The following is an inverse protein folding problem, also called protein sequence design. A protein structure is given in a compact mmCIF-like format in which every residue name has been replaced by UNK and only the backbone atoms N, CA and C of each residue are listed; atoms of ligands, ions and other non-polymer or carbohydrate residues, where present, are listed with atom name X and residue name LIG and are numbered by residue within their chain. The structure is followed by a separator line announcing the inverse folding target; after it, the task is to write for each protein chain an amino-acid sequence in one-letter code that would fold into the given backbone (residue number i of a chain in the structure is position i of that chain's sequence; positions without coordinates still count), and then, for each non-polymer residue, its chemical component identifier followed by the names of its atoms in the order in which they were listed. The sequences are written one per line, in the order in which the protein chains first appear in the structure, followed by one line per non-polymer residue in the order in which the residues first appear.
data_IF_891639081951
#
_entry.id   IF_891639081951
#
_cell.length_a   1.000
_cell.length_b   1.000
_cell.length_c   1.000
_cell.angle_alpha   90.00
_cell.angle_beta   90.00
_cell.angle_gamma   90.00
#
_symmetry.space_group_name_H-M   'P 1'
#
loop_
_entity.id
_entity.type
_entity.pdbx_description
1 polymer ?
#
# COMPACT_ATOMS: atom_id res chain seq x y z
N UNK A 1 53.45 -9.94 0.98
CA UNK A 1 53.01 -9.63 -0.15
C UNK A 1 53.07 -8.04 -0.77
N UNK A 2 52.30 -7.22 -0.22
CA UNK A 2 52.38 -5.81 -0.54
C UNK A 2 53.89 -5.51 -0.12
N UNK A 3 54.48 -5.96 0.97
CA UNK A 3 55.89 -5.33 1.12
C UNK A 3 57.42 -6.08 0.39
N UNK A 4 56.85 -6.75 -0.94
CA UNK A 4 57.73 -7.83 -1.44
C UNK A 4 58.49 -6.41 -2.32
N UNK A 5 59.92 -6.24 -1.95
CA UNK A 5 60.62 -5.24 -2.93
C UNK A 5 60.71 -5.42 -4.24
N UNK A 6 60.74 -4.30 -5.31
CA UNK A 6 60.84 -4.63 -6.55
C UNK A 6 59.51 -4.45 -7.40
N UNK A 7 59.48 -4.10 -8.60
CA UNK A 7 58.40 -3.86 -9.62
C UNK A 7 57.02 -5.49 -9.41
N UNK A 8 56.07 -4.64 -9.46
CA UNK A 8 55.24 -6.04 -9.31
C UNK A 8 54.18 -5.25 -9.74
N UNK A 9 52.96 -6.55 -10.52
CA UNK A 9 51.60 -6.08 -11.36
C UNK A 9 51.05 -6.73 -10.67
N UNK A 10 50.06 -5.73 -9.52
CA UNK A 10 48.87 -6.48 -8.48
C UNK A 10 47.70 -6.39 -8.98
N UNK A 11 46.94 -7.70 -9.16
CA UNK A 11 45.90 -7.16 -9.35
C UNK A 11 44.74 -7.33 -7.48
N UNK A 12 44.47 -6.31 -7.17
CA UNK A 12 43.83 -5.94 -6.21
C UNK A 12 41.97 -6.17 -5.95
N UNK A 13 41.26 -6.60 -5.33
CA UNK A 13 39.63 -6.59 -5.25
C UNK A 13 39.43 -6.01 -4.22
N UNK A 14 38.33 -5.10 -4.16
CA UNK A 14 37.14 -5.26 -5.21
C UNK A 14 37.91 -3.73 -6.09
N UNK A 15 37.21 -3.67 -7.35
CA UNK A 15 37.74 -2.80 -8.41
C UNK A 15 37.70 -1.44 -8.05
N UNK A 16 36.97 -0.94 -7.48
CA UNK A 16 36.33 0.60 -7.22
C UNK A 16 37.05 1.02 -5.92
N UNK A 17 38.17 0.35 -5.27
CA UNK A 17 38.99 1.25 -4.23
C UNK A 17 37.46 1.38 -3.03
N UNK A 18 36.55 0.56 -2.44
CA UNK A 18 35.63 0.92 -1.74
C UNK A 18 36.39 0.23 -0.27
N UNK A 19 36.94 -0.95 -0.26
CA UNK A 19 37.11 -1.33 1.09
C UNK A 19 38.09 -2.53 0.90
N UNK A 20 38.62 -3.51 2.03
CA UNK A 20 39.32 -4.73 1.81
C UNK A 20 40.60 -4.31 1.29
N UNK A 21 41.19 -5.61 0.38
CA UNK A 21 42.60 -5.37 -0.09
C UNK A 21 42.86 -4.15 -0.89
N UNK A 22 42.38 -4.15 -2.10
CA UNK A 22 42.50 -3.12 -2.96
C UNK A 22 42.57 -1.56 -1.78
N UNK A 23 41.85 -1.38 -0.97
CA UNK A 23 42.13 -0.23 0.03
C UNK A 23 43.40 -0.36 0.84
N UNK A 24 43.48 -1.45 1.32
CA UNK A 24 44.81 -1.46 2.06
C UNK A 24 46.50 -1.14 1.59
N UNK A 25 46.22 -1.79 -0.03
CA UNK A 25 47.45 -1.75 -0.87
C UNK A 25 47.19 -0.20 -1.30
N UNK A 26 46.48 0.22 -2.00
CA UNK A 26 46.51 1.80 -2.03
C UNK A 26 46.64 2.82 -0.95
N UNK A 27 46.43 2.25 0.08
CA UNK A 27 46.59 3.40 1.38
C UNK A 27 48.11 3.50 1.49
N UNK A 28 48.81 2.14 1.03
CA UNK A 28 50.38 1.74 1.32
C UNK A 28 50.80 2.65 -0.06
N UNK A 29 50.23 2.53 -1.07
CA UNK A 29 51.53 2.76 -2.51
C UNK A 29 50.83 4.22 -3.24
N UNK A 30 49.44 4.40 -2.43
CA UNK A 30 49.51 5.71 -3.14
C UNK A 30 50.46 7.14 -2.94
N UNK A 31 50.80 7.10 -2.10
CA UNK A 31 52.06 7.83 -1.79
C UNK A 31 53.40 8.28 -2.54
N UNK A 32 53.28 7.25 -3.39
CA UNK A 32 54.55 7.15 -3.63
C UNK A 32 54.24 7.65 -5.33
N UNK A 33 55.10 8.50 -6.05
CA UNK A 33 55.40 9.09 -7.40
C UNK A 33 55.09 7.82 -8.75
N UNK A 34 56.15 7.15 -7.83
CA UNK A 34 56.60 5.31 -9.12
C UNK A 34 55.72 4.38 -8.72
N UNK A 35 54.18 4.33 -8.44
CA UNK A 35 53.46 3.47 -8.50
C UNK A 35 52.47 4.26 -9.55
N UNK A 36 51.86 2.93 -10.34
CA UNK A 36 50.86 3.15 -11.31
C UNK A 36 49.40 2.40 -10.69
N UNK A 37 48.83 2.93 -10.74
CA UNK A 37 46.96 2.57 -10.08
C UNK A 37 46.07 2.77 -11.74
N UNK A 38 45.74 1.11 -12.07
CA UNK A 38 44.78 1.24 -13.33
C UNK A 38 43.72 0.75 -12.17
N UNK A 39 42.41 1.87 -13.48
CA UNK A 39 41.01 1.24 -13.02
C UNK A 39 40.19 0.66 -14.13
N UNK A 40 40.20 -0.59 -13.95
CA UNK A 40 39.48 -1.08 -15.59
C UNK A 40 37.81 -1.04 -15.79
N UNK A 41 37.18 -0.16 -15.10
CA UNK A 41 35.80 -0.04 -15.13
C UNK A 41 35.07 1.56 -14.43
N UNK A 42 33.70 1.56 -14.98
CA UNK A 42 32.82 2.53 -14.38
C UNK A 42 33.03 2.21 -13.01
N UNK A 43 33.66 3.35 -12.50
CA UNK A 43 33.11 3.59 -11.05
C UNK A 43 32.34 4.55 -10.53
N UNK A 44 31.39 3.67 -9.75
CA UNK A 44 30.50 4.12 -9.01
C UNK A 44 30.77 5.56 -8.38
N UNK A 45 29.65 6.40 -8.25
CA UNK A 45 29.99 8.14 -7.96
C UNK A 45 29.90 8.13 -6.15
N UNK A 46 31.20 8.75 -5.62
CA UNK A 46 31.87 8.62 -3.83
C UNK A 46 32.11 7.70 -3.80
N UNK A 47 32.80 6.89 -4.28
CA UNK A 47 33.86 5.74 -4.34
C UNK A 47 34.79 6.44 -4.56
N UNK A 48 36.55 5.98 -4.45
CA UNK A 48 37.60 6.50 -3.98
C UNK A 48 38.11 6.34 -5.31
N UNK A 49 37.96 5.08 -6.55
CA UNK A 49 37.89 4.99 -7.75
C UNK A 49 37.47 6.12 -8.95
N UNK A 50 36.46 6.73 -8.31
CA UNK A 50 35.31 7.47 -8.83
C UNK A 50 36.93 8.74 -8.22
N UNK A 51 36.56 9.39 -7.34
CA UNK A 51 37.13 10.68 -7.28
C UNK A 51 38.81 10.56 -7.59
N UNK A 52 39.53 9.20 -7.89
CA UNK A 52 40.87 9.20 -9.00
C UNK A 52 40.83 9.34 -10.46
N UNK A 53 39.92 8.86 -10.70
CA UNK A 53 39.18 9.60 -12.00
C UNK A 53 38.44 10.61 -12.58
N UNK A 54 38.07 11.28 -11.76
CA UNK A 54 37.15 12.61 -11.83
C UNK A 54 38.29 13.54 -11.79
N UNK A 55 39.60 13.81 -11.76
CA UNK A 55 40.86 14.82 -11.46
C UNK A 55 42.27 13.90 -11.14
N UNK A 56 43.15 14.96 -11.06
CA UNK A 56 44.33 14.79 -10.16
C UNK A 56 44.44 15.08 -8.94
N UNK A 57 43.58 14.33 -7.63
CA UNK A 57 43.63 14.36 -6.37
C UNK A 57 44.82 14.55 -5.72
N UNK A 58 45.54 15.28 -5.24
CA UNK A 58 46.63 15.45 -4.21
C UNK A 58 46.31 14.48 -3.26
N UNK A 59 45.18 15.01 -2.48
CA UNK A 59 44.56 14.31 -1.08
C UNK A 59 42.94 13.63 -1.28
N UNK A 60 42.95 12.77 -0.82
CA UNK A 60 41.86 11.82 -0.94
C UNK A 60 41.44 11.25 0.70
N UNK A 61 40.14 11.59 1.43
CA UNK A 61 39.92 11.39 2.30
C UNK A 61 39.70 9.51 2.27
N UNK A 62 39.63 8.61 2.74
CA UNK A 62 39.44 7.62 3.35
C UNK A 62 38.31 7.46 3.63
N UNK A 63 38.53 7.79 5.44
CA UNK A 63 37.16 7.85 6.40
C UNK A 63 37.43 9.10 7.14
N UNK A 64 36.45 9.63 7.62
CA UNK A 64 36.30 10.78 8.33
C UNK A 64 37.56 11.22 9.12
N UNK A 65 38.24 10.21 9.64
CA UNK A 65 39.76 10.76 10.69
C UNK A 65 40.72 11.05 9.83
N UNK A 66 40.82 10.24 8.20
CA UNK A 66 41.86 9.54 7.65
C UNK A 66 42.17 10.09 6.20
N UNK A 67 43.13 11.38 6.05
CA UNK A 67 43.40 11.79 4.83
C UNK A 67 44.52 11.28 4.14
N UNK A 68 45.23 10.83 2.70
CA UNK A 68 45.47 10.40 2.30
C UNK A 68 46.38 11.18 0.81
N UNK A 69 47.67 11.31 0.98
CA UNK A 69 48.57 11.89 0.15
C UNK A 69 48.34 11.09 -1.09
N UNK A 70 47.90 11.48 -2.12
CA UNK A 70 48.06 10.69 -3.51
C UNK A 70 48.51 11.30 -4.23
N UNK A 71 49.97 10.59 -4.53
CA UNK A 71 51.24 11.03 -5.63
C UNK A 71 51.55 9.82 -6.54
N UNK A 72 50.63 8.73 -6.75
CA UNK A 72 50.40 8.13 -7.22
C UNK A 72 50.46 8.42 -8.84
N UNK A 73 50.32 8.09 -10.11
CA UNK A 73 50.01 7.97 -11.07
C UNK A 73 48.50 7.36 -11.13
N UNK A 74 47.76 7.76 -11.21
CA UNK A 74 46.24 7.07 -11.39
C UNK A 74 45.76 7.13 -13.03
N UNK A 75 45.07 6.00 -13.78
CA UNK A 75 44.83 6.20 -15.09
C UNK A 75 43.66 5.39 -14.98
N UNK A 76 42.51 5.93 -15.42
CA UNK A 76 41.09 5.65 -15.65
C UNK A 76 41.21 5.08 -17.00
N UNK A 77 40.89 3.78 -17.30
CA UNK A 77 40.77 3.44 -18.77
C UNK A 77 39.72 3.47 -19.60
N UNK A 78 39.00 4.17 -19.33
CA UNK A 78 37.48 5.19 -19.66
C UNK A 78 37.32 6.31 -19.61
N UNK A 79 38.30 7.43 -19.39
CA UNK A 79 38.20 9.12 -19.39
C UNK A 79 39.04 9.24 -20.66
N UNK A 80 37.98 9.76 -21.86
CA UNK A 80 38.02 10.87 -22.89
C UNK A 80 38.18 11.95 -22.12
N UNK A 81 39.12 12.70 -21.63
CA UNK A 81 39.53 13.97 -20.83
C UNK A 81 40.60 14.72 -21.64
N UNK A 82 40.45 15.52 -22.84
CA UNK A 82 41.84 16.62 -23.16
C UNK A 82 42.57 16.62 -21.82
N UNK A 83 43.51 16.71 -21.35
CA UNK A 83 44.47 17.11 -20.52
C UNK A 83 44.48 18.80 -21.22
N UNK A 84 44.19 19.47 -20.10
CA UNK A 84 44.49 20.85 -20.85
C UNK A 84 46.43 21.32 -20.96
N UNK A 85 47.33 20.66 -20.65
CA UNK A 85 48.35 20.71 -20.32
C UNK A 85 49.48 20.00 -21.27
N UNK A 86 48.89 19.77 -22.34
CA UNK A 86 50.07 19.52 -23.42
C UNK A 86 51.18 18.27 -23.27
N UNK A 87 51.08 17.24 -22.29
CA UNK A 87 51.51 15.87 -21.72
C UNK A 87 50.58 14.98 -22.26
N UNK A 88 51.39 14.52 -23.41
CA UNK A 88 50.81 13.14 -23.81
C UNK A 88 50.97 12.07 -23.25
N UNK A 89 49.87 11.77 -22.49
CA UNK A 89 50.30 9.97 -21.90
C UNK A 89 49.23 9.52 -23.09
N UNK A 90 50.01 8.16 -23.27
CA UNK A 90 49.59 7.69 -25.12
C UNK A 90 48.01 6.59 -24.29
N UNK A 91 47.12 7.51 -24.33
CA UNK A 91 45.54 7.18 -23.75
C UNK A 91 45.64 5.82 -24.45
N UNK A 92 45.55 4.63 -24.44
CA UNK A 92 45.01 3.51 -24.63
C UNK A 92 43.87 3.37 -23.93
N UNK A 93 42.61 3.85 -24.80
CA UNK A 93 41.22 3.66 -24.57
C UNK A 93 40.54 1.51 -24.39
N UNK A 94 40.53 1.39 -23.37
CA UNK A 94 40.58 -0.09 -23.43
C UNK A 94 38.97 -0.12 -22.60
N UNK A 95 37.97 -0.07 -22.90
CA UNK A 95 37.12 -0.42 -22.16
C UNK A 95 36.22 -1.29 -22.24
N UNK A 96 36.91 -2.18 -20.96
CA UNK A 96 36.59 -3.93 -20.48
C UNK A 96 35.32 -3.84 -19.81
N UNK A 97 34.18 -3.16 -20.34
CA UNK A 97 33.02 -3.46 -19.56
C UNK A 97 31.97 -4.26 -20.69
N UNK A 98 31.64 -5.33 -19.81
CA UNK A 98 30.50 -6.16 -20.81
C UNK A 98 29.09 -5.45 -20.73
N UNK A 99 29.18 -3.97 -21.01
CA UNK A 99 27.97 -3.51 -21.23
C UNK A 99 28.00 -3.18 -22.84
N UNK A 100 26.90 -3.12 -23.65
CA UNK A 100 26.53 -2.80 -24.74
C UNK A 100 26.60 -1.35 -24.80
N UNK A 101 27.06 -1.07 -25.76
CA UNK A 101 27.37 0.39 -25.90
C UNK A 101 26.08 1.37 -26.77
N UNK A 102 26.04 2.49 -26.84
CA UNK A 102 25.11 3.13 -27.39
C UNK A 102 24.29 2.55 -28.71
N UNK A 103 25.41 2.26 -29.54
CA UNK A 103 25.18 1.60 -31.24
C UNK A 103 24.34 0.31 -30.59
N UNK A 104 24.60 -0.60 -30.11
CA UNK A 104 24.23 -1.90 -30.11
C UNK A 104 23.34 -1.71 -29.20
N UNK A 105 22.42 -1.20 -28.38
CA UNK A 105 21.25 -0.45 -27.92
C UNK A 105 20.56 -0.25 -28.99
N UNK A 106 20.70 0.66 -29.70
CA UNK A 106 19.78 1.65 -30.80
C UNK A 106 20.11 0.51 -32.35
N UNK A 107 20.87 -0.06 -32.48
CA UNK A 107 20.48 -1.43 -33.30
C UNK A 107 19.31 -2.49 -33.33
N UNK A 108 19.29 -2.98 -31.68
CA UNK A 108 18.24 -4.03 -31.00
C UNK A 108 16.81 -3.47 -31.02
N UNK A 109 16.94 -2.13 -30.36
CA UNK A 109 15.34 -1.76 -30.79
C UNK A 109 15.13 -1.53 -32.09
N UNK A 110 16.10 -1.22 -33.16
CA UNK A 110 15.39 -1.19 -34.32
C UNK A 110 15.21 -2.24 -34.50
N UNK A 111 16.04 -3.06 -34.38
CA UNK A 111 15.71 -4.81 -34.99
C UNK A 111 14.72 -5.37 -34.45
N UNK A 112 14.27 -5.07 -33.21
CA UNK A 112 13.22 -5.50 -32.67
C UNK A 112 11.64 -4.48 -32.91
N UNK A 113 12.05 -3.07 -33.10
CA UNK A 113 10.68 -2.27 -33.40
C UNK A 113 9.51 -2.40 -32.11
N UNK A 114 9.78 -2.20 -31.21
CA UNK A 114 8.94 -2.54 -30.10
C UNK A 114 8.17 -1.12 -29.71
N UNK A 115 6.83 -0.92 -29.32
CA UNK A 115 5.86 -0.06 -29.55
C UNK A 115 5.64 0.62 -28.36
N UNK A 116 6.62 0.63 -26.91
CA UNK A 116 7.21 1.17 -26.19
C UNK A 116 8.47 0.36 -25.60
N UNK A 117 9.12 1.43 -25.03
CA UNK A 117 10.65 1.20 -24.12
C UNK A 117 10.74 1.81 -23.50
N UNK A 118 11.37 1.12 -22.55
CA UNK A 118 11.60 1.74 -20.73
C UNK A 118 12.89 1.81 -20.64
N UNK A 119 13.28 2.73 -20.33
CA UNK A 119 14.70 3.04 -19.71
C UNK A 119 15.23 2.84 -18.39
N UNK A 120 16.20 1.96 -17.70
CA UNK A 120 16.13 1.58 -16.49
C UNK A 120 17.63 1.69 -15.89
N UNK A 121 17.84 1.22 -14.71
CA UNK A 121 19.35 1.25 -14.65
C UNK A 121 20.26 2.44 -15.22
N UNK A 122 19.99 3.41 -16.05
CA UNK A 122 21.46 4.13 -16.06
C UNK A 122 21.44 5.46 -15.10
N UNK A 123 22.65 6.13 -15.47
CA UNK A 123 22.67 7.80 -15.21
C UNK A 123 21.75 8.47 -16.15
N UNK A 124 20.90 9.09 -14.58
CA UNK A 124 20.16 10.35 -15.77
C UNK A 124 20.14 11.06 -16.78
N UNK A 125 21.50 11.50 -16.62
CA UNK A 125 22.00 12.51 -18.04
C UNK A 125 22.09 11.64 -19.39
N UNK A 126 22.66 10.52 -19.25
CA UNK A 126 22.75 9.62 -20.19
C UNK A 126 21.52 8.90 -20.60
N UNK A 127 20.73 8.45 -19.59
CA UNK A 127 19.55 8.02 -20.57
C UNK A 127 18.25 9.34 -20.64
N UNK A 128 18.57 10.39 -20.37
CA UNK A 128 17.90 11.37 -21.09
C UNK A 128 18.27 11.33 -22.66
N UNK A 129 19.39 11.42 -22.53
CA UNK A 129 20.62 11.86 -23.92
C UNK A 129 19.52 10.11 -24.63
N UNK A 130 20.22 9.07 -24.67
CA UNK A 130 19.33 7.75 -24.97
C UNK A 130 18.03 7.92 -25.48
N UNK A 131 17.06 7.95 -24.61
CA UNK A 131 15.58 8.66 -24.64
C UNK A 131 15.56 9.39 -25.96
N UNK A 132 15.98 10.36 -25.95
CA UNK A 132 15.87 11.49 -26.90
C UNK A 132 16.46 11.03 -28.39
N UNK A 133 17.54 10.04 -28.39
CA UNK A 133 17.83 9.87 -29.62
C UNK A 133 16.66 8.61 -29.71
N UNK A 134 16.36 7.68 -29.43
CA UNK A 134 15.00 6.88 -29.74
C UNK A 134 14.23 7.09 -30.17
N UNK A 135 13.37 8.57 -29.32
CA UNK A 135 12.22 8.87 -29.84
C UNK A 135 12.30 9.50 -31.22
N UNK A 136 14.22 10.50 -31.32
CA UNK A 136 13.85 10.67 -32.43
C UNK A 136 14.97 10.23 -33.70
N UNK A 137 15.23 9.47 -33.69
CA UNK A 137 15.82 8.38 -34.92
C UNK A 137 14.68 7.07 -34.70
N UNK A 138 14.23 6.76 -34.31
CA UNK A 138 13.32 5.92 -34.46
C UNK A 138 11.58 5.76 -34.27
N UNK A 139 11.21 7.14 -34.04
CA UNK A 139 9.47 7.38 -33.38
C UNK A 139 9.06 6.47 -32.77
N UNK A 140 9.89 5.56 -31.30
CA UNK A 140 9.34 4.68 -30.83
C UNK A 140 8.88 5.76 -29.61
N UNK A 141 7.84 5.67 -28.88
CA UNK A 141 7.67 6.31 -27.54
C UNK A 141 8.32 5.46 -26.40
N UNK A 142 9.53 6.22 -25.65
CA UNK A 142 10.99 6.03 -24.79
C UNK A 142 9.97 6.86 -23.50
N UNK A 143 10.15 5.88 -22.24
CA UNK A 143 10.27 6.71 -21.06
C UNK A 143 11.45 6.30 -20.33
N UNK A 144 11.47 7.26 -19.38
CA UNK A 144 12.64 6.99 -18.33
C UNK A 144 12.76 7.21 -16.81
N UNK A 145 11.59 6.28 -16.22
CA UNK A 145 11.05 6.73 -15.13
C UNK A 145 12.11 6.98 -13.67
N UNK A 146 11.46 7.66 -12.59
CA UNK A 146 11.86 7.73 -11.95
C UNK A 146 11.46 6.77 -10.96
N UNK A 147 12.60 6.31 -9.55
CA UNK A 147 12.42 5.21 -8.83
C UNK A 147 10.66 5.71 -8.08
N UNK A 148 9.89 4.81 -8.19
CA UNK A 148 9.12 4.55 -7.35
C UNK A 148 7.61 5.31 -8.31
N UNK A 149 8.11 5.66 -9.46
CA UNK A 149 7.46 6.43 -10.36
C UNK A 149 6.77 4.77 -11.95
N UNK A 150 5.48 5.03 -11.32
CA UNK A 150 4.63 4.02 -12.04
C UNK A 150 4.21 4.42 -13.56
N UNK A 151 4.32 3.56 -14.48
CA UNK A 151 4.24 3.88 -16.10
C UNK A 151 2.77 2.87 -16.20
N UNK A 152 2.22 3.30 -16.82
CA UNK A 152 0.75 3.07 -17.73
C UNK A 152 1.12 2.48 -19.12
N UNK A 153 1.29 1.28 -19.29
CA UNK A 153 1.53 1.11 -20.96
C UNK A 153 -0.10 0.27 -21.26
N UNK A 154 -0.62 0.50 -22.14
CA UNK A 154 -1.38 -0.04 -22.94
C UNK A 154 -1.01 -1.23 -23.12
N UNK A 155 -1.96 -2.51 -22.63
CA UNK A 155 -2.16 -3.61 -22.88
C UNK A 155 -2.79 -3.73 -24.09
N UNK A 156 -2.04 -4.38 -25.64
CA UNK A 156 -3.02 -4.65 -26.46
C UNK A 156 -3.23 -6.37 -26.51
N UNK A 157 -4.01 -7.10 -25.12
CA UNK A 157 -4.75 -7.57 -24.85
C UNK A 157 -6.14 -7.72 -24.53
N UNK A 158 -6.93 -8.06 -26.04
CA UNK A 158 -8.55 -7.86 -25.46
C UNK A 158 -8.76 -8.89 -25.48
N UNK A 159 -9.44 -8.84 -24.18
CA UNK A 159 -9.92 -10.34 -23.78
C UNK A 159 -11.63 -9.94 -24.00
N UNK A 160 -11.90 -11.07 -24.72
CA UNK A 160 -14.06 -10.52 -25.34
C UNK A 160 -14.33 -11.42 -23.74
N UNK A 161 -14.84 -10.94 -23.32
CA UNK A 161 -15.95 -11.16 -22.33
C UNK A 161 -17.40 -10.84 -22.51
N UNK A 162 -17.91 -12.12 -21.99
CA UNK A 162 -19.54 -12.04 -22.44
C UNK A 162 -20.32 -11.63 -21.17
N UNK A 163 -21.25 -10.69 -21.64
CA UNK A 163 -22.24 -9.83 -20.65
C UNK A 163 -23.27 -10.92 -19.94
N UNK A 164 -23.74 -11.09 -18.98
CA UNK A 164 -24.97 -11.60 -18.53
C UNK A 164 -26.28 -10.60 -18.91
N UNK A 165 -27.64 -11.14 -19.32
CA UNK A 165 -28.59 -10.67 -19.74
C UNK A 165 -28.93 -9.51 -18.16
N UNK A 166 -28.96 -10.05 -16.96
CA UNK A 166 -29.01 -8.73 -16.12
C UNK A 166 -28.39 -7.56 -16.04
N UNK A 167 -27.22 -7.89 -16.16
CA UNK A 167 -26.09 -6.91 -16.25
C UNK A 167 -26.55 -5.46 -17.27
N UNK A 168 -26.06 -6.30 -18.89
CA UNK A 168 -27.20 -5.33 -19.71
C UNK A 168 -28.16 -4.66 -19.05
N UNK A 169 -29.21 -5.34 -18.76
CA UNK A 169 -30.35 -4.90 -18.49
C UNK A 169 -30.56 -3.97 -17.26
N UNK A 170 -29.47 -3.79 -16.54
CA UNK A 170 -28.95 -2.85 -15.58
C UNK A 170 -28.24 -1.50 -16.12
N UNK A 171 -27.60 -1.96 -17.50
CA UNK A 171 -27.09 -0.50 -18.54
C UNK A 171 -27.99 0.03 -18.51
N UNK A 172 -29.76 -0.13 -19.08
CA UNK A 172 -30.32 0.86 -19.20
C UNK A 172 -31.13 1.23 -18.21
N UNK A 173 -30.67 1.34 -17.23
CA UNK A 173 -31.41 2.68 -15.89
C UNK A 173 -30.02 3.69 -16.10
N UNK A 174 -30.85 4.99 -16.44
CA UNK A 174 -29.49 6.20 -16.74
C UNK A 174 -29.38 6.51 -14.82
N UNK A 175 -28.28 6.43 -14.89
CA UNK A 175 -27.24 6.77 -13.43
C UNK A 175 -27.15 8.30 -13.49
N UNK A 176 -28.14 9.33 -13.31
CA UNK A 176 -27.74 10.76 -13.25
C UNK A 176 -26.75 10.74 -12.16
N UNK A 177 -25.92 11.57 -12.49
CA UNK A 177 -24.73 12.29 -11.72
C UNK A 177 -25.22 13.93 -11.40
N UNK A 178 -26.17 14.13 -9.75
CA UNK A 178 -26.33 15.76 -9.90
C UNK A 178 -24.86 16.45 -9.06
N UNK A 179 -24.46 17.12 -9.82
CA UNK A 179 -23.43 18.19 -9.18
C UNK A 179 -23.50 19.43 -8.83
N UNK A 180 -23.66 19.67 -7.40
CA UNK A 180 -23.52 21.10 -6.92
C UNK A 180 -22.90 21.85 -7.37
N UNK A 181 -22.29 22.47 -8.12
CA UNK A 181 -21.40 23.34 -8.92
C UNK A 181 -21.09 24.12 -7.82
N UNK A 182 -20.77 23.93 -6.38
CA UNK A 182 -19.68 24.93 -5.73
C UNK A 182 -18.68 25.52 -5.79
N UNK A 183 -18.13 26.43 -6.87
CA UNK A 183 -17.14 26.36 -7.09
C UNK A 183 -16.54 27.61 -6.07
N UNK A 184 -16.05 27.38 -5.04
CA UNK A 184 -15.25 28.19 -4.28
C UNK A 184 -14.00 28.72 -5.28
N UNK A 185 -14.23 29.91 -5.78
CA UNK A 185 -13.53 30.84 -5.86
C UNK A 185 -13.70 32.18 -4.59
N UNK A 186 -12.82 32.40 -4.40
CA UNK A 186 -12.44 33.09 -3.31
C UNK A 186 -12.18 34.81 -4.68
N UNK A 187 -13.25 35.68 -4.56
CA UNK A 187 -12.89 36.86 -4.99
C UNK A 187 -13.97 37.81 -4.19
N UNK A 188 -13.71 38.61 -3.98
CA UNK A 188 -14.59 40.16 -3.02
C UNK A 188 -15.41 40.75 -4.09
N UNK A 189 -16.25 40.85 -3.46
CA UNK A 189 -17.28 42.06 -3.19
C UNK A 189 -18.96 41.74 -3.00
N UNK A 190 -19.29 42.65 -2.08
CA UNK A 190 -20.34 42.58 -1.63
C UNK A 190 -21.15 43.31 -3.04
N UNK A 191 -22.52 42.47 -3.00
CA UNK A 191 -24.18 43.21 -3.20
C UNK A 191 -25.42 42.65 -2.94
N UNK A 192 -26.30 42.81 -2.67
CA UNK A 192 -27.41 41.91 -2.26
C UNK A 192 -27.78 41.00 -3.53
N UNK A 193 -28.67 39.81 -2.77
CA UNK A 193 -29.89 39.77 -2.92
C UNK A 193 -30.42 39.35 -4.25
N UNK A 194 -30.15 37.39 -4.88
CA UNK A 194 -31.06 37.28 -5.46
C UNK A 194 -30.52 35.63 -5.31
N UNK A 195 -31.37 34.79 -4.86
CA UNK A 195 -31.32 33.40 -4.90
C UNK A 195 -31.25 33.03 -6.15
N UNK A 196 -30.22 32.93 -6.80
CA UNK A 196 -29.96 31.84 -8.30
C UNK A 196 -30.05 30.80 -7.63
N UNK A 197 -30.85 29.70 -7.32
CA UNK A 197 -30.86 28.30 -7.78
C UNK A 197 -29.53 27.82 -8.56
N UNK A 198 -28.79 27.43 -8.28
CA UNK A 198 -27.65 27.01 -9.02
C UNK A 198 -28.00 25.48 -10.20
N UNK A 199 -27.91 25.83 -11.73
CA UNK A 199 -28.78 24.89 -12.34
C UNK A 199 -27.81 23.67 -12.26
N UNK A 200 -28.49 22.77 -11.96
CA UNK A 200 -28.70 21.35 -11.39
C UNK A 200 -27.70 20.76 -12.93
N UNK A 201 -26.26 20.55 -13.68
CA UNK A 201 -26.06 20.10 -14.41
C UNK A 201 -26.40 18.69 -13.81
N UNK A 202 -27.18 17.96 -15.06
CA UNK A 202 -27.39 16.21 -14.87
C UNK A 202 -26.39 15.68 -15.92
N UNK A 203 -25.51 15.16 -15.38
CA UNK A 203 -24.53 14.71 -16.89
C UNK A 203 -24.87 12.65 -16.83
N UNK A 204 -25.37 12.25 -17.76
CA UNK A 204 -25.42 10.92 -18.48
C UNK A 204 -24.51 10.26 -18.53
N UNK A 205 -23.77 9.99 -17.55
CA UNK A 205 -22.59 9.25 -17.66
C UNK A 205 -23.09 7.50 -17.14
N UNK A 206 -23.68 6.91 -18.60
CA UNK A 206 -23.88 5.85 -18.12
C UNK A 206 -22.52 4.68 -17.98
N UNK A 207 -22.46 4.78 -16.65
CA UNK A 207 -21.34 3.74 -15.65
C UNK A 207 -22.29 3.14 -15.24
N UNK A 208 -22.00 1.86 -15.48
CA UNK A 208 -22.51 0.62 -15.02
C UNK A 208 -21.33 -0.52 -14.00
N UNK A 209 -21.67 -0.60 -12.96
CA UNK A 209 -20.40 -1.67 -12.26
C UNK A 209 -21.07 -3.19 -12.11
N UNK A 210 -20.29 -3.49 -12.43
CA UNK A 210 -20.29 -5.10 -12.47
C UNK A 210 -19.33 -6.30 -11.91
N UNK A 211 -19.42 -7.45 -11.73
CA UNK A 211 -18.49 -8.30 -11.58
C UNK A 211 -17.81 -9.03 -12.52
N UNK A 212 -16.77 -9.17 -12.78
CA UNK A 212 -15.76 -9.88 -13.90
C UNK A 212 -15.83 -10.96 -13.16
N UNK A 213 -16.18 -12.24 -14.16
CA UNK A 213 -15.40 -13.83 -13.15
C UNK A 213 -14.58 -14.72 -14.58
N UNK A 214 -13.52 -14.92 -14.26
CA UNK A 214 -13.21 -15.80 -15.23
C UNK A 214 -12.41 -17.11 -14.17
N UNK A 215 -12.90 -17.80 -14.72
CA UNK A 215 -12.90 -19.53 -14.45
C UNK A 215 -11.75 -19.64 -15.37
N UNK A 216 -10.76 -20.68 -14.87
CA UNK A 216 -10.02 -21.16 -15.68
C UNK A 216 -9.68 -22.08 -16.87
N UNK A 217 -11.08 -22.45 -17.55
CA UNK A 217 -11.74 -23.31 -18.25
C UNK A 217 -12.45 -22.21 -19.35
N UNK A 218 -13.12 -21.50 -18.76
CA UNK A 218 -14.27 -20.93 -19.28
C UNK A 218 -14.14 -19.44 -19.78
N UNK A 219 -14.84 -18.85 -20.51
CA UNK A 219 -14.87 -17.27 -20.94
C UNK A 219 -15.30 -16.78 -20.30
N UNK A 220 -14.19 -15.00 -19.59
CA UNK A 220 -14.71 -14.45 -19.11
C UNK A 220 -15.99 -14.12 -19.20
N UNK A 221 -16.76 -13.98 -17.85
CA UNK A 221 -17.84 -13.17 -17.99
C UNK A 221 -18.17 -12.45 -17.02
N UNK A 222 -19.12 -10.86 -17.44
CA UNK A 222 -19.42 -10.10 -16.43
C UNK A 222 -21.00 -10.50 -16.12
N UNK A 223 -20.79 -10.15 -14.71
CA UNK A 223 -22.20 -10.44 -14.41
C UNK A 223 -22.81 -9.24 -13.08
N UNK A 224 -23.84 -9.54 -13.22
CA UNK A 224 -24.23 -8.24 -12.05
C UNK A 224 -24.35 -9.03 -10.42
N UNK A 225 -24.08 -7.93 -9.48
CA UNK A 225 -24.08 -8.60 -7.93
C UNK A 225 -24.86 -9.62 -7.54
N UNK A 226 -26.35 -9.67 -8.00
CA UNK A 226 -26.84 -10.29 -7.53
C UNK A 226 -26.71 -12.22 -8.28
N UNK A 227 -26.05 -11.95 -9.37
CA UNK A 227 -26.22 -12.94 -9.95
C UNK A 227 -24.25 -13.95 -10.18
N UNK A 228 -23.90 -13.07 -9.22
CA UNK A 228 -22.26 -13.65 -8.55
C UNK A 228 -22.74 -14.79 -8.26
N UNK A 229 -23.81 -15.19 -6.86
CA UNK A 229 -23.46 -16.60 -6.79
C UNK A 229 -24.21 -17.63 -7.06
N UNK A 230 -25.16 -17.34 -8.17
CA UNK A 230 -25.83 -18.63 -9.41
C UNK A 230 -24.59 -18.79 -10.47
N UNK A 231 -23.75 -17.38 -11.02
CA UNK A 231 -22.74 -17.93 -11.41
C UNK A 231 -21.48 -18.69 -10.74
N UNK A 232 -21.09 -18.64 -9.75
CA UNK A 232 -19.83 -19.48 -9.11
C UNK A 232 -20.95 -20.62 -8.33
N UNK A 233 -22.12 -20.96 -8.87
CA UNK A 233 -22.69 -21.78 -7.79
C UNK A 233 -22.02 -22.15 -6.60
N UNK A 234 -22.03 -20.70 -5.95
CA UNK A 234 -21.98 -20.96 -4.61
C UNK A 234 -23.04 -20.72 -3.76
N UNK A 235 -23.60 -21.13 -2.48
CA UNK A 235 -24.34 -20.44 -1.37
C UNK A 235 -23.61 -19.01 -0.95
N UNK A 236 -24.83 -18.60 -0.56
CA UNK A 236 -24.60 -17.18 0.20
C UNK A 236 -24.09 -17.60 1.59
N UNK A 237 -23.12 -17.36 1.96
CA UNK A 237 -22.64 -17.58 3.60
C UNK A 237 -23.02 -16.23 4.52
N UNK A 238 -23.88 -16.39 5.32
CA UNK A 238 -24.58 -15.18 6.10
C UNK A 238 -23.17 -15.16 7.47
N UNK A 239 -22.57 -14.75 7.57
CA UNK A 239 -21.75 -14.40 9.12
C UNK A 239 -22.66 -13.56 10.04
N UNK A 240 -22.54 -14.30 10.66
CA UNK A 240 -23.21 -13.38 12.30
C UNK A 240 -22.43 -13.46 13.11
N UNK A 241 -22.24 -12.64 14.32
CA UNK A 241 -21.39 -12.75 15.02
C UNK A 241 -22.80 -12.97 16.96
N UNK A 242 -21.83 -13.11 17.53
CA UNK A 242 -22.63 -13.95 18.37
C UNK A 242 -21.44 -13.43 20.01
N UNK A 243 -22.53 -12.71 21.00
CA UNK A 243 -21.62 -12.54 22.28
C UNK A 243 -22.54 -12.60 23.41
N UNK A 244 -22.29 -13.55 24.26
CA UNK A 244 -23.14 -13.49 25.65
C UNK A 244 -22.20 -12.96 26.68
N UNK A 245 -22.27 -12.24 27.19
CA UNK A 245 -21.41 -11.38 28.70
C UNK A 245 -22.50 -11.57 30.07
N UNK A 246 -22.19 -11.92 31.02
CA UNK A 246 -22.68 -11.89 32.42
C UNK A 246 -23.08 -10.55 32.63
N UNK A 247 -24.05 -10.11 32.89
CA UNK A 247 -24.82 -9.10 33.72
C UNK A 247 -25.24 -8.90 35.26
N UNK A 248 -24.62 -8.06 35.96
CA UNK A 248 -24.83 -8.04 37.68
C UNK A 248 -26.29 -7.31 37.70
N UNK A 249 -27.06 -8.34 38.56
CA UNK A 249 -28.13 -8.13 39.26
C UNK A 249 -27.95 -7.75 40.90
N UNK A 250 -28.01 -6.52 41.02
CA UNK A 250 -27.89 -5.89 42.36
C UNK A 250 -29.02 -6.40 42.99
N UNK A 251 -28.73 -7.66 44.22
CA UNK A 251 -30.07 -8.05 45.16
C UNK A 251 -29.97 -6.88 46.08
N UNK A 252 -30.52 -5.75 46.36
CA UNK A 252 -31.05 -4.89 47.79
C UNK A 252 -31.49 -6.11 48.83
N UNK A 253 -30.87 -6.11 49.92
CA UNK A 253 -31.03 -7.23 50.73
C UNK A 253 -32.70 -7.48 51.51
N UNK A 254 -32.96 -8.45 51.46
CA UNK A 254 -33.83 -9.30 52.40
C UNK A 254 -35.26 -8.67 52.24
N UNK A 255 -36.09 -10.05 51.25
CA UNK A 255 -37.04 -10.65 51.76
C UNK A 255 -36.78 -11.98 51.12
N UNK A 256 -37.29 -12.88 52.14
CA UNK A 256 -37.00 -14.60 51.74
C UNK A 256 -38.21 -14.83 50.86
N UNK A 257 -37.79 -14.61 49.69
CA UNK A 257 -38.83 -15.00 47.93
C UNK A 257 -38.01 -15.49 47.09
N UNK A 258 -38.18 -16.92 46.79
CA UNK A 258 -37.43 -17.35 45.87
C UNK A 258 -37.62 -16.87 44.06
N UNK A 259 -37.72 -15.65 44.09
CA UNK A 259 -38.52 -15.39 42.52
C UNK A 259 -36.75 -14.68 42.20
N UNK A 260 -36.22 -15.09 41.35
CA UNK A 260 -35.24 -14.73 40.40
C UNK A 260 -36.83 -13.71 39.42
N UNK A 261 -35.75 -12.50 39.09
CA UNK A 261 -36.82 -11.63 38.27
C UNK A 261 -37.30 -12.39 37.02
N UNK A 262 -38.90 -12.44 36.80
CA UNK A 262 -39.64 -12.72 35.46
C UNK A 262 -38.42 -11.98 33.94
N UNK A 263 -38.41 -12.97 33.56
CA UNK A 263 -37.84 -12.48 31.98
C UNK A 263 -38.28 -11.39 31.38
N UNK A 264 -39.66 -11.16 31.40
CA UNK A 264 -40.33 -10.23 31.29
C UNK A 264 -40.12 -8.99 31.88
N UNK A 265 -39.37 -8.64 32.77
CA UNK A 265 -39.15 -7.53 34.01
C UNK A 265 -37.93 -6.89 33.65
N UNK A 266 -36.59 -8.03 32.59
CA UNK A 266 -35.58 -7.84 32.54
C UNK A 266 -35.37 -6.98 31.15
N UNK A 267 -35.86 -7.66 30.37
CA UNK A 267 -36.54 -7.01 28.88
C UNK A 267 -37.04 -5.73 28.74
N UNK A 268 -38.12 -5.62 29.81
CA UNK A 268 -38.92 -3.90 29.90
C UNK A 268 -37.99 -3.30 30.22
N UNK A 269 -36.94 -3.51 31.53
CA UNK A 269 -35.56 -2.53 31.77
C UNK A 269 -34.74 -2.14 31.14
N UNK A 270 -34.12 -3.11 29.95
CA UNK A 270 -33.36 -3.22 28.92
C UNK A 270 -34.27 -2.56 27.57
N UNK A 271 -35.47 -2.45 27.31
CA UNK A 271 -36.25 -2.03 26.27
C UNK A 271 -35.95 -0.40 27.03
N UNK A 272 -36.52 -0.11 28.13
CA UNK A 272 -35.98 1.39 28.28
C UNK A 272 -35.22 1.85 28.33
N UNK A 273 -34.17 1.04 28.62
CA UNK A 273 -32.62 1.84 28.69
C UNK A 273 -32.22 2.16 27.08
N UNK A 274 -32.27 1.14 26.32
CA UNK A 274 -32.12 0.99 24.95
C UNK A 274 -32.85 2.13 23.77
N UNK A 275 -34.00 2.10 24.50
CA UNK A 275 -35.13 3.51 23.55
C UNK A 275 -34.59 5.12 24.80
N UNK A 276 -33.66 5.42 25.83
CA UNK A 276 -33.89 6.34 26.36
C UNK A 276 -32.11 6.90 25.68
N UNK A 277 -31.33 5.63 24.91
CA UNK A 277 -29.84 6.39 24.66
C UNK A 277 -29.89 6.17 23.34
N UNK A 278 -30.61 5.36 22.56
CA UNK A 278 -31.14 5.74 21.19
C UNK A 278 -31.71 6.25 20.33
N UNK A 279 -31.39 7.61 20.49
CA UNK A 279 -32.78 8.00 19.65
C UNK A 279 -32.73 7.92 18.27
N UNK A 280 -34.13 7.39 17.76
CA UNK A 280 -34.25 7.05 16.26
C UNK A 280 -33.96 5.02 16.15
N UNK A 281 -33.97 4.64 16.50
CA UNK A 281 -33.92 3.06 16.47
C UNK A 281 -35.06 2.33 16.69
N UNK A 282 -36.22 1.58 15.53
CA UNK A 282 -36.67 0.93 16.03
C UNK A 282 -36.73 -0.55 16.38
N UNK A 283 -37.00 0.15 17.78
CA UNK A 283 -37.08 -1.42 18.74
C UNK A 283 -38.00 -2.46 19.17
N UNK A 284 -37.97 -3.49 18.70
CA UNK A 284 -38.84 -4.36 18.49
C UNK A 284 -38.86 -5.35 19.80
N UNK A 285 -40.23 -5.52 20.57
CA UNK A 285 -40.02 -6.69 21.49
C UNK A 285 -41.02 -7.44 21.57
N UNK A 286 -39.99 -8.87 21.21
CA UNK A 286 -41.09 -9.74 20.96
C UNK A 286 -41.12 -10.63 22.50
N UNK A 287 -41.35 -9.98 23.35
CA UNK A 287 -41.43 -10.91 24.87
C UNK A 287 -40.42 -11.69 25.34
N UNK A 288 -39.21 -12.49 24.58
CA UNK A 288 -38.58 -13.18 24.44
C UNK A 288 -37.18 -12.89 24.18
N UNK A 289 -37.26 -11.57 23.57
CA UNK A 289 -36.04 -11.13 22.62
C UNK A 289 -35.89 -10.06 22.43
N UNK A 290 -35.79 -9.13 22.01
CA UNK A 290 -35.39 -7.44 22.01
C UNK A 290 -34.49 -7.62 20.28
N UNK A 291 -35.17 -7.15 19.39
CA UNK A 291 -34.45 -6.12 18.12
C UNK A 291 -34.62 -5.19 17.78
N UNK A 292 -33.11 -5.35 17.75
CA UNK A 292 -32.68 -3.73 16.87
C UNK A 292 -32.02 -3.74 15.52
N UNK A 293 -32.44 -3.43 14.23
CA UNK A 293 -32.10 -3.86 12.89
C UNK A 293 -31.72 -5.57 12.87
N UNK A 294 -30.38 -5.83 12.63
CA UNK A 294 -29.97 -7.03 12.59
C UNK A 294 -29.45 -7.34 14.07
N UNK A 295 -29.82 -6.53 15.02
CA UNK A 295 -29.19 -7.10 16.13
C UNK A 295 -29.87 -7.41 17.24
N UNK A 296 -30.07 -9.13 17.47
CA UNK A 296 -31.22 -9.58 18.02
C UNK A 296 -30.51 -9.67 19.98
N UNK A 297 -31.08 -9.89 21.11
CA UNK A 297 -30.74 -10.33 22.09
C UNK A 297 -31.72 -10.81 22.97
N UNK A 298 -31.48 -11.94 23.79
CA UNK A 298 -32.13 -12.36 24.34
C UNK A 298 -31.71 -13.20 25.74
N UNK A 299 -32.47 -13.59 26.44
CA UNK A 299 -31.64 -14.43 28.06
C UNK A 299 -30.80 -15.50 28.15
N UNK A 300 -29.69 -15.64 28.18
CA UNK A 300 -29.15 -16.80 28.33
C UNK A 300 -29.56 -17.93 28.93
N UNK A 301 -30.71 -18.72 28.83
CA UNK A 301 -30.69 -19.91 29.76
C UNK A 301 -29.89 -20.84 29.99
N UNK A 302 -28.75 -21.30 29.14
CA UNK A 302 -28.29 -22.59 28.62
C UNK A 302 -26.97 -22.19 29.69
N UNK A 303 -26.59 -23.49 30.33
CA UNK A 303 -25.99 -23.67 31.25
C UNK A 303 -24.24 -23.46 30.40
N UNK A 304 -24.13 -24.71 29.38
CA UNK A 304 -23.08 -24.40 28.35
C UNK A 304 -23.29 -23.30 27.42
N UNK A 305 -23.39 -22.03 27.24
CA UNK A 305 -23.35 -21.42 25.99
C UNK A 305 -22.39 -21.27 25.39
N UNK A 306 -22.06 -21.34 23.97
CA UNK A 306 -20.54 -21.39 22.92
C UNK A 306 -20.03 -20.16 22.96
N UNK A 307 -20.84 -18.97 23.12
CA UNK A 307 -20.91 -17.06 22.90
C UNK A 307 -20.23 -17.04 24.40
N UNK A 308 -20.31 -17.90 25.31
CA UNK A 308 -19.60 -17.01 26.91
C UNK A 308 -18.29 -17.22 27.02
N UNK A 309 -17.82 -16.02 27.07
CA UNK A 309 -16.61 -15.48 27.33
C UNK A 309 -16.41 -15.75 29.13
N UNK A 310 -15.54 -16.70 29.67
CA UNK A 310 -15.11 -17.25 30.69
C UNK A 310 -14.05 -16.34 30.75
N UNK A 311 -14.27 -15.51 31.96
CA UNK A 311 -13.41 -14.35 32.84
C UNK A 311 -13.39 -15.41 34.26
N UNK A 312 -11.92 -16.49 34.17
CA UNK A 312 -11.77 -16.70 34.98
C UNK A 312 -11.64 -16.29 36.70
N UNK A 313 -12.50 -15.51 37.33
CA UNK A 313 -12.33 -14.51 38.32
C UNK A 313 -14.01 -14.15 38.66
N UNK A 314 -14.37 -14.88 39.85
CA UNK A 314 -15.23 -14.68 40.91
C UNK A 314 -16.94 -15.03 40.46
N UNK A 315 -16.78 -16.02 41.33
CA UNK A 315 -18.78 -16.50 42.29
C UNK A 315 -19.28 -16.52 41.30
N UNK A 316 -19.64 -17.72 40.59
CA UNK A 316 -20.85 -18.55 39.55
C UNK A 316 -22.15 -18.33 40.27
N UNK A 317 -22.48 -17.75 41.40
CA UNK A 317 -23.73 -17.90 42.11
C UNK A 317 -24.66 -16.93 41.37
N UNK A 318 -24.90 -15.83 41.18
CA UNK A 318 -25.81 -14.83 40.91
C UNK A 318 -25.53 -13.72 39.87
N UNK A 319 -25.27 -14.46 38.80
CA UNK A 319 -25.18 -13.94 37.15
C UNK A 319 -26.24 -13.97 36.49
N UNK A 320 -27.30 -13.74 35.90
CA UNK A 320 -27.84 -13.58 34.48
C UNK A 320 -26.77 -13.23 33.31
N UNK A 321 -27.16 -14.25 32.20
CA UNK A 321 -26.06 -13.69 31.06
C UNK A 321 -26.92 -13.61 29.87
N UNK A 322 -26.73 -12.54 29.22
CA UNK A 322 -27.49 -11.73 28.21
C UNK A 322 -26.69 -12.84 26.93
N UNK A 323 -27.42 -13.15 26.04
CA UNK A 323 -27.19 -13.70 24.83
C UNK A 323 -27.87 -12.53 23.70
N UNK A 324 -26.35 -12.05 22.82
CA UNK A 324 -26.96 -11.27 21.72
C UNK A 324 -26.49 -12.14 19.93
N UNK A 325 -26.68 -11.51 18.98
CA UNK A 325 -26.08 -11.68 17.77
C UNK A 325 -26.58 -11.01 16.81
N UNK A 326 -25.94 -10.39 15.87
CA UNK A 326 -25.99 -9.20 14.41
C UNK A 326 -25.33 -9.58 13.52
N UNK A 327 -25.63 -9.27 12.38
CA UNK A 327 -24.88 -9.02 11.13
C UNK A 327 -23.80 -8.46 10.82
N UNK A 328 -22.66 -8.42 10.19
CA UNK A 328 -21.75 -8.06 9.89
C UNK A 328 -21.65 -5.97 9.83
N UNK A 329 -22.79 -6.00 9.34
CA UNK A 329 -23.46 -4.78 8.34
C UNK A 329 -23.64 -3.65 9.58
N UNK A 330 -23.78 -4.22 10.63
CA UNK A 330 -24.71 -3.48 12.06
C UNK A 330 -23.23 -3.59 13.32
N UNK A 331 -22.04 -3.92 13.02
CA UNK A 331 -21.30 -4.30 13.97
C UNK A 331 -21.03 -3.05 14.88
N UNK A 332 -21.02 -1.92 14.28
CA UNK A 332 -20.65 -0.82 15.10
C UNK A 332 -22.15 -0.36 16.16
N UNK A 333 -22.87 -0.62 15.28
CA UNK A 333 -24.60 -0.58 16.05
C UNK A 333 -24.53 -1.10 17.51
N UNK A 334 -24.37 -2.31 17.27
CA UNK A 334 -23.78 -3.49 18.03
C UNK A 334 -23.09 -3.49 18.87
N UNK A 335 -21.89 -2.97 18.69
CA UNK A 335 -21.03 -2.61 20.02
C UNK A 335 -21.90 -1.42 20.83
N UNK A 336 -22.06 -0.43 20.46
CA UNK A 336 -22.60 0.55 21.14
C UNK A 336 -23.72 -0.29 21.89
N UNK A 337 -24.90 -0.92 21.30
CA UNK A 337 -25.59 -1.35 22.39
C UNK A 337 -25.06 -1.99 23.30
N UNK A 338 -24.09 -3.12 23.43
CA UNK A 338 -23.39 -3.98 24.03
C UNK A 338 -22.96 -2.69 25.32
N UNK A 339 -22.21 -2.09 24.77
CA UNK A 339 -21.08 -0.89 25.53
C UNK A 339 -22.17 -0.20 26.71
N UNK A 340 -23.96 -0.08 25.68
CA UNK A 340 -24.58 0.78 26.90
C UNK A 340 -25.24 -0.63 28.08
N UNK A 341 -25.14 -1.89 27.51
CA UNK A 341 -25.94 -2.75 28.59
C UNK A 341 -25.04 -3.41 29.38
N UNK A 342 -23.55 -3.17 29.29
CA UNK A 342 -22.38 -3.63 30.29
C UNK A 342 -22.48 -2.52 31.06
N UNK A 343 -22.46 -1.37 30.61
CA UNK A 343 -22.18 -0.33 31.71
C UNK A 343 -23.66 -0.14 32.66
N UNK A 344 -24.96 -1.15 32.30
CA UNK A 344 -26.03 -0.92 33.01
C UNK A 344 -25.82 -2.09 34.12
N UNK A 345 -26.49 -1.35 35.14
CA UNK A 345 -26.61 -2.16 35.94
C UNK A 345 -28.05 -2.30 36.88
N UNK A 346 -28.67 -3.78 37.05
CA UNK A 346 -30.37 -3.43 37.70
C UNK A 346 -30.72 -3.01 38.53
N UNK A 347 -31.15 -2.27 38.73
CA UNK A 347 -32.03 -2.07 39.80
C UNK A 347 -33.04 -3.03 40.22
N UNK A 348 -33.08 -3.44 41.12
CA UNK A 348 -34.97 -3.90 41.91
C UNK A 348 -35.29 -2.74 42.19
N UNK A 349 -35.81 -1.97 41.89
CA UNK A 349 -37.33 -1.47 42.11
C UNK A 349 -38.47 -1.42 42.18
N UNK A 350 -38.44 -2.59 43.17
CA UNK A 350 -39.88 -2.95 43.72
C UNK A 350 -40.58 -1.36 44.41
N UNK A 351 -41.36 -0.89 43.94
CA UNK A 351 -41.80 0.68 44.41
C UNK A 351 -43.11 1.07 43.33
N UNK A 352 -44.23 0.30 43.04
CA UNK A 352 -45.08 1.17 43.32
C UNK A 352 -46.21 -0.24 43.61
#
# INVERSE_FOLDING_TARGET
MIAAPGPCVLFATPGWISGGFSLEVFKRWAPSEMNLVTLPGYCAAGTIGHKLMSGKPTKIDVDKDTQLDVRCQAFGIFTAGLLSDGAISNIHQLSFSPHTDAKGIMDLVKFLSPKHVILVHGEKPKMATLKGRICSELGIPCVDPANNETVCIPSTHCVKAEASHTFIQSTWSPNFKFFESSSESESDSLLKDRKFISPLQVTDERAVEGILVEEKSKKAKIVHQNELLLALGQRKHEVRFAYCWPMKVRNLEQTKATNLPSSSNVFRMVYVKLSDELSGGDIQDFGEHLQVESFQISICLKDRCPYRIIDSTGNESEAMFLCCSWSVADEKLAWKIISILENFQLWNSLSI
#
